data_IF_357173004656
#
_entry.id   IF_357173004656
#
_cell.length_a   1.000
_cell.length_b   1.000
_cell.length_c   1.000
_cell.angle_alpha   90.00
_cell.angle_beta   90.00
_cell.angle_gamma   90.00
#
_symmetry.space_group_name_H-M   'P 1'
#
loop_
_entity.id
_entity.type
_entity.pdbx_description
1 polymer ?
#
# COMPACT_ATOMS: atom_id res chain seq x y z
N UNK A 1 -10.90 24.22 2.52
CA UNK A 1 -10.53 23.16 2.79
C UNK A 1 -11.25 22.10 3.16
N UNK A 2 -10.77 20.74 2.42
CA UNK A 2 -11.41 19.52 2.83
C UNK A 2 -11.28 19.16 4.28
N UNK A 3 -12.30 18.21 4.59
CA UNK A 3 -12.26 17.59 5.94
C UNK A 3 -11.34 16.13 5.40
N UNK A 4 -10.41 16.08 6.65
CA UNK A 4 -9.82 14.65 6.58
C UNK A 4 -10.77 13.42 6.73
N UNK A 5 -10.76 12.64 5.96
CA UNK A 5 -12.08 11.84 6.39
C UNK A 5 -11.09 10.47 6.86
N UNK A 6 -11.25 9.72 7.96
CA UNK A 6 -10.84 8.87 7.77
C UNK A 6 -11.33 7.29 6.84
N UNK A 7 -10.38 6.60 7.44
CA UNK A 7 -9.58 5.36 6.15
C UNK A 7 -9.86 4.33 6.78
N UNK A 8 -10.81 2.96 6.30
CA UNK A 8 -10.76 1.54 7.04
C UNK A 8 -9.50 1.33 5.52
N UNK A 9 -8.50 0.32 6.38
CA UNK A 9 -7.31 0.09 5.69
C UNK A 9 -7.58 -1.42 5.85
N UNK A 10 -7.17 -2.33 4.73
CA UNK A 10 -7.28 -3.77 4.42
C UNK A 10 -5.93 -4.06 3.43
N UNK A 11 -5.74 -5.27 3.60
CA UNK A 11 -4.61 -5.52 2.61
C UNK A 11 -5.44 -6.74 2.16
N UNK A 12 -4.83 -6.52 0.68
CA UNK A 12 -4.79 -7.50 -0.25
C UNK A 12 -4.46 -9.09 -0.31
N UNK A 13 -5.17 -10.12 0.09
CA UNK A 13 -4.82 -11.43 0.25
C UNK A 13 -5.38 -11.93 -1.27
N UNK A 14 -4.10 -13.21 -2.03
CA UNK A 14 -4.14 -13.81 -3.18
C UNK A 14 -5.26 -14.79 -2.55
N UNK A 15 -5.33 -15.20 -3.78
CA UNK A 15 -7.04 -16.29 -3.99
C UNK A 15 -6.47 -17.62 -3.25
N UNK A 16 -5.08 -17.87 -2.68
CA UNK A 16 -4.53 -18.73 -1.65
C UNK A 16 -4.62 -18.09 -0.46
N UNK A 17 -4.61 -17.31 -0.58
CA UNK A 17 -5.15 -16.82 1.26
C UNK A 17 -3.87 -15.57 1.53
N UNK A 18 -2.67 -15.61 0.71
CA UNK A 18 -1.46 -15.18 1.13
C UNK A 18 -1.60 -13.08 1.52
N UNK A 19 -1.26 -12.80 2.81
CA UNK A 19 -1.05 -11.26 3.04
C UNK A 19 0.07 -10.98 2.24
N UNK A 20 0.33 -10.45 1.11
CA UNK A 20 1.74 -9.90 0.55
C UNK A 20 2.33 -8.68 1.19
N UNK A 21 1.56 -7.94 0.83
CA UNK A 21 1.76 -6.82 2.32
C UNK A 21 2.50 -7.26 3.15
N UNK A 22 1.69 -7.52 4.57
CA UNK A 22 1.94 -8.23 5.96
C UNK A 22 3.50 -8.87 5.65
N UNK A 23 3.67 -9.89 4.55
CA UNK A 23 4.83 -10.57 4.50
C UNK A 23 6.09 -10.29 4.39
N UNK A 24 5.75 -9.12 3.38
CA UNK A 24 7.01 -8.38 2.81
C UNK A 24 7.37 -7.53 4.30
N UNK A 25 6.38 -6.93 5.08
CA UNK A 25 6.52 -5.89 6.04
C UNK A 25 7.18 -6.76 7.46
N UNK A 26 7.10 -8.06 7.64
CA UNK A 26 7.49 -8.83 8.27
C UNK A 26 8.82 -9.07 7.87
N UNK A 27 9.39 -9.05 6.64
CA UNK A 27 10.25 -10.15 5.96
C UNK A 27 11.64 -8.97 6.29
N UNK A 28 11.04 -7.37 6.95
CA UNK A 28 12.19 -6.19 6.67
C UNK A 28 13.12 -6.40 7.94
N UNK A 29 14.74 -6.65 7.97
CA UNK A 29 15.14 -6.75 8.88
C UNK A 29 15.45 -5.50 9.61
N UNK A 30 15.45 -4.15 9.37
CA UNK A 30 15.35 -2.93 9.83
C UNK A 30 13.80 -2.73 10.35
N UNK A 31 13.92 -2.61 11.77
CA UNK A 31 12.94 -2.68 12.66
C UNK A 31 12.37 -1.33 12.25
N UNK A 32 13.36 -0.25 12.18
CA UNK A 32 13.22 1.38 12.37
C UNK A 32 12.61 1.34 11.05
N UNK A 33 12.34 0.39 10.19
CA UNK A 33 11.68 1.13 9.12
C UNK A 33 10.12 0.38 8.83
N UNK A 34 9.87 -1.06 10.05
CA UNK A 34 8.87 -1.46 10.01
C UNK A 34 8.00 -0.13 11.12
N UNK A 35 8.90 0.43 11.88
CA UNK A 35 8.03 1.15 12.68
C UNK A 35 7.57 2.51 11.72
N UNK A 36 8.24 3.21 11.24
CA UNK A 36 8.11 4.11 10.30
C UNK A 36 6.47 3.70 9.15
N UNK A 37 7.11 2.81 8.23
CA UNK A 37 6.26 1.92 7.88
C UNK A 37 4.29 1.82 8.44
N UNK A 38 4.24 0.98 9.54
CA UNK A 38 3.18 1.04 10.84
C UNK A 38 3.04 2.21 10.98
N UNK A 39 3.30 3.48 11.28
CA UNK A 39 2.92 4.56 11.60
C UNK A 39 2.50 5.94 10.28
N UNK A 40 3.42 4.87 9.03
CA UNK A 40 2.47 5.73 7.57
C UNK A 40 1.02 5.15 7.51
N UNK A 41 0.44 4.20 8.08
CA UNK A 41 -0.49 3.20 7.37
C UNK A 41 -1.20 4.08 8.98
N UNK A 42 -0.83 4.02 9.80
CA UNK A 42 -1.73 4.68 11.17
C UNK A 42 -2.37 5.99 10.75
N UNK A 43 -1.27 6.76 9.96
CA UNK A 43 -1.88 8.11 9.29
C UNK A 43 -2.47 8.09 8.14
N UNK A 44 -2.81 6.84 7.21
CA UNK A 44 -3.30 6.89 5.96
C UNK A 44 -5.12 6.50 6.94
N UNK A 45 -4.98 5.82 8.10
CA UNK A 45 -6.34 5.38 8.94
C UNK A 45 -7.15 6.39 9.35
N UNK A 46 -6.00 7.52 9.53
CA UNK A 46 -6.16 8.73 9.94
C UNK A 46 -6.77 10.17 8.82
N UNK A 47 -6.77 9.21 7.62
CA UNK A 47 -7.26 9.85 6.56
C UNK A 47 -5.90 10.83 5.64
N UNK A 48 -5.14 10.98 6.83
CA UNK A 48 -3.70 11.09 5.80
C UNK A 48 -2.95 10.55 4.89
N UNK A 49 -3.15 10.65 3.86
CA UNK A 49 -1.82 9.43 2.64
C UNK A 49 -0.65 10.08 2.72
N UNK A 50 -0.01 11.46 3.35
CA UNK A 50 0.86 12.16 3.05
C UNK A 50 1.38 12.14 1.54
N UNK A 51 2.62 12.01 1.40
CA UNK A 51 3.41 12.21 0.05
C UNK A 51 2.98 11.09 -0.94
N UNK A 52 2.19 10.91 -1.72
CA UNK A 52 1.90 10.35 -2.79
C UNK A 52 1.46 10.36 -4.04
N UNK A 53 1.55 9.14 -4.67
CA UNK A 53 1.29 9.34 -6.55
C UNK A 53 0.78 8.80 -6.67
N UNK A 54 -0.04 8.64 -8.02
CA UNK A 54 -0.85 7.19 -9.09
C UNK A 54 0.59 7.05 -9.71
N UNK A 55 0.57 5.88 -9.93
CA UNK A 55 1.95 4.73 -10.77
C UNK A 55 1.09 4.16 -11.91
N UNK A 56 -0.88 4.52 -11.90
CA UNK A 56 -1.26 3.79 -13.21
C UNK A 56 -2.37 3.32 -12.90
N UNK A 57 -3.36 2.80 -13.48
CA UNK A 57 -4.41 1.48 -13.55
C UNK A 57 -4.95 1.39 -12.08
N UNK A 58 -5.20 2.43 -11.71
CA UNK A 58 -6.13 3.21 -10.34
C UNK A 58 -5.26 2.42 -8.52
N UNK A 59 -3.77 2.52 -9.23
CA UNK A 59 -2.38 1.83 -8.40
C UNK A 59 -1.72 3.21 -7.70
N UNK A 60 -1.73 3.71 -6.27
CA UNK A 60 -0.84 4.56 -6.09
C UNK A 60 0.54 4.06 -5.11
N UNK A 61 1.16 4.91 -5.13
CA UNK A 61 2.20 5.09 -4.40
C UNK A 61 2.48 5.81 -3.42
N UNK A 62 3.63 5.55 -2.16
CA UNK A 62 3.44 6.22 -1.22
C UNK A 62 4.91 5.84 -0.93
N UNK A 63 5.81 7.11 -0.88
CA UNK A 63 7.38 7.03 -0.59
C UNK A 63 7.88 7.22 0.80
N UNK A 64 8.79 6.59 1.07
CA UNK A 64 9.18 6.71 2.41
C UNK A 64 10.51 6.68 2.31
N UNK A 65 11.18 8.66 2.89
CA UNK A 65 12.49 8.60 2.56
C UNK A 65 13.23 7.92 3.41
N UNK A 66 13.71 6.65 3.64
CA UNK A 66 14.65 6.26 4.90
C UNK A 66 15.17 4.96 4.30
N UNK A 67 16.45 5.01 4.74
CA UNK A 67 17.55 3.77 4.33
C UNK A 67 17.37 3.78 2.59
N UNK A 68 17.26 2.06 1.87
CA UNK A 68 16.97 2.24 0.44
C UNK A 68 15.37 2.44 -0.41
N UNK A 69 14.59 3.86 0.49
CA UNK A 69 13.49 4.26 0.19
C UNK A 69 12.96 3.15 -0.36
N UNK A 70 11.73 2.96 1.19
CA UNK A 70 10.27 2.16 0.81
C UNK A 70 9.22 2.70 0.37
N UNK A 71 8.60 2.08 -0.61
CA UNK A 71 7.61 2.17 -1.22
C UNK A 71 6.29 1.28 -0.61
N UNK A 72 5.06 1.72 -0.43
CA UNK A 72 3.72 1.57 -0.53
C UNK A 72 3.06 1.37 -1.02
N UNK A 73 2.41 0.32 -1.82
CA UNK A 73 1.42 0.74 -3.03
C UNK A 73 0.21 0.21 -2.66
N UNK A 74 -0.85 0.82 -2.77
CA UNK A 74 -2.31 0.48 -2.36
C UNK A 74 -3.23 1.26 -3.87
N UNK A 75 -4.51 0.56 -3.50
CA UNK A 75 -5.42 1.32 -4.66
C UNK A 75 -6.52 1.66 -3.84
N UNK A 76 -7.64 2.50 -3.88
CA UNK A 76 -8.48 3.34 -3.30
C UNK A 76 -9.86 3.04 -3.50
N UNK A 77 -10.66 2.60 -2.93
CA UNK A 77 -12.35 2.46 -3.20
C UNK A 77 -13.57 3.11 -3.06
N UNK A 78 -13.74 4.10 -3.08
CA UNK A 78 -14.43 5.50 -2.52
C UNK A 78 -13.29 6.26 -1.88
N UNK A 79 -14.10 6.73 -0.98
CA UNK A 79 -13.47 7.85 0.01
C UNK A 79 -13.07 7.10 1.15
N UNK A 80 -13.43 6.34 1.25
CA UNK A 80 -13.16 5.66 2.96
C UNK A 80 -12.51 4.07 2.84
N UNK A 81 -11.90 3.57 1.71
CA UNK A 81 -11.46 2.18 1.95
C UNK A 81 -10.07 1.98 0.75
N UNK A 82 -8.73 1.75 1.64
CA UNK A 82 -7.77 1.98 0.70
C UNK A 82 -7.03 0.05 1.02
N UNK A 83 -6.82 -0.36 0.37
CA UNK A 83 -6.32 -1.77 0.39
C UNK A 83 -4.68 -1.34 -0.27
N UNK A 84 -3.85 -2.56 0.71
CA UNK A 84 -2.58 -2.30 0.81
C UNK A 84 -2.26 -3.70 0.15
N UNK A 85 -1.82 -3.51 -1.17
CA UNK A 85 -1.46 -4.15 -2.26
C UNK A 85 -0.08 -5.17 -1.97
N UNK A 86 1.00 -4.08 -1.61
CA UNK A 86 2.37 -4.79 -1.58
C UNK A 86 3.36 -3.37 -1.15
N UNK A 87 4.57 -3.97 -1.01
CA UNK A 87 5.88 -2.91 -0.26
C UNK A 87 7.13 -3.20 -1.47
N UNK A 88 7.73 -2.43 -1.19
CA UNK A 88 9.23 -2.69 -2.12
C UNK A 88 10.16 -1.62 -1.58
N UNK A 89 11.22 -1.85 -2.07
CA UNK A 89 12.56 -1.02 -2.06
C UNK A 89 12.84 -0.05 -3.33
N UNK A 90 13.15 0.93 -3.53
CA UNK A 90 13.41 2.09 -4.66
C UNK A 90 13.71 0.92 -5.72
N UNK A 91 14.82 -0.02 -5.26
CA UNK A 91 15.67 -0.78 -6.55
C UNK A 91 14.43 -1.68 -7.36
N UNK A 92 13.54 -1.89 -6.44
CA UNK A 92 12.84 -2.74 -7.06
C UNK A 92 11.13 -2.27 -7.37
N UNK A 93 11.41 -1.21 -7.65
CA UNK A 93 9.98 -0.40 -8.05
C UNK A 93 9.47 -0.82 -9.03
N UNK A 94 9.86 -1.14 -9.88
CA UNK A 94 9.27 -1.53 -11.03
C UNK A 94 8.73 -2.52 -11.45
N UNK A 95 9.18 -3.26 -10.87
CA UNK A 95 8.57 -5.33 -10.55
C UNK A 95 7.53 -5.14 -10.06
N UNK A 96 7.61 -4.23 -8.48
CA UNK A 96 6.34 -4.04 -7.67
C UNK A 96 5.38 -3.17 -8.13
N UNK A 97 5.22 -2.56 -8.93
CA UNK A 97 4.38 -1.66 -9.27
C UNK A 97 3.58 -2.25 -10.34
N UNK A 98 4.23 -3.30 -11.15
CA UNK A 98 3.29 -4.53 -12.32
C UNK A 98 2.59 -5.53 -11.45
N UNK A 99 3.44 -6.00 -10.06
CA UNK A 99 2.83 -6.48 -9.45
C UNK A 99 1.21 -5.60 -8.38
N UNK A 100 1.74 -4.84 -8.51
CA UNK A 100 0.56 -3.90 -7.41
C UNK A 100 -1.10 -4.22 -8.20
N UNK A 101 -0.64 -4.09 -9.43
CA UNK A 101 -1.43 -3.61 -10.40
C UNK A 101 -1.99 -4.74 -10.85
N UNK A 102 -1.82 -6.00 -10.97
CA UNK A 102 -2.12 -7.36 -10.99
C UNK A 102 -3.09 -7.40 -9.88
N UNK A 103 -2.60 -7.34 -8.82
CA UNK A 103 -3.26 -7.68 -7.07
C UNK A 103 -4.28 -6.70 -7.48
N UNK A 104 -4.41 -5.26 -7.66
CA UNK A 104 -5.40 -4.48 -7.61
C UNK A 104 -6.67 -4.79 -8.72
N UNK A 105 -6.22 -5.15 -9.86
CA UNK A 105 -7.24 -6.10 -10.73
C UNK A 105 -7.73 -7.18 -10.14
N UNK A 106 -6.73 -8.16 -9.82
CA UNK A 106 -7.59 -9.14 -8.97
C UNK A 106 -8.83 -8.79 -7.79
N UNK A 107 -8.48 -7.65 -6.70
CA UNK A 107 -9.16 -7.34 -5.79
C UNK A 107 -10.63 -6.88 -6.53
N UNK A 108 -10.81 -5.84 -7.20
CA UNK A 108 -12.02 -5.75 -8.20
C UNK A 108 -12.54 -6.84 -8.91
N UNK A 109 -12.07 -7.65 -9.37
CA UNK A 109 -12.60 -8.76 -9.58
C UNK A 109 -13.87 -9.32 -8.78
N UNK A 110 -12.19 -10.10 -7.86
CA UNK A 110 -13.03 -11.01 -6.70
C UNK A 110 -14.48 -10.12 -6.26
N UNK A 111 -14.29 -8.96 -5.50
CA UNK A 111 -14.90 -8.32 -4.77
C UNK A 111 -16.55 -7.40 -6.16
N UNK A 112 -16.21 -7.74 -7.22
CA UNK A 112 -17.29 -7.40 -8.11
C UNK A 112 -17.03 -5.64 -7.76
N UNK A 113 -16.22 -4.88 -7.62
CA UNK A 113 -15.95 -3.28 -6.91
C UNK A 113 -14.96 -2.70 -8.59
#
# INVERSE_FOLDING_TARGET
MGEVVPRKVETYLTRDGKDVFQEWLDGLADQRARVLIDKTIAKVRLGNLGQHKSVGEGVQEIVLDYGPGYRIYFGEHGVTLVILLCGSTKRRQEEAIKQAKRYWKDWKERTGR
#
